data_IF_685341736417
#
_entry.id   IF_685341736417
#
_cell.length_a   1.000
_cell.length_b   1.000
_cell.length_c   1.000
_cell.angle_alpha   90.00
_cell.angle_beta   90.00
_cell.angle_gamma   90.00
#
_symmetry.space_group_name_H-M   'P 1'
#
loop_
_entity.id
_entity.type
_entity.pdbx_description
1 polymer ?
#
# COMPACT_ATOMS: atom_id res chain seq x y z
N UNK A 1 -38.44 -2.10 -6.65
CA UNK A 1 -37.44 -2.66 -6.14
C UNK A 1 -36.04 -3.42 -7.26
N UNK A 2 -37.39 -3.98 -8.42
CA UNK A 2 -36.61 -4.37 -9.57
C UNK A 2 -35.85 -3.77 -10.25
N UNK A 3 -36.25 -2.66 -10.56
CA UNK A 3 -35.27 -1.63 -11.58
C UNK A 3 -33.97 -1.47 -10.62
N UNK A 4 -33.69 -1.29 -9.24
CA UNK A 4 -32.89 -1.17 -8.28
C UNK A 4 -31.61 -2.13 -8.63
N UNK A 5 -32.20 -3.68 -8.35
CA UNK A 5 -31.51 -4.74 -8.46
C UNK A 5 -30.75 -4.83 -9.62
N UNK A 6 -31.11 -4.37 -10.69
CA UNK A 6 -31.25 -4.46 -12.23
C UNK A 6 -29.68 -3.38 -11.97
N UNK A 7 -29.90 -2.24 -12.10
CA UNK A 7 -28.81 -1.41 -11.76
C UNK A 7 -27.49 -1.77 -11.21
N UNK A 8 -27.16 -2.41 -9.64
CA UNK A 8 -26.79 -2.62 -9.25
C UNK A 8 -26.27 -4.08 -9.43
N UNK A 9 -26.78 -4.99 -10.21
CA UNK A 9 -25.51 -6.13 -10.41
C UNK A 9 -24.85 -5.39 -11.74
N UNK A 10 -25.41 -4.45 -12.87
CA UNK A 10 -24.84 -3.91 -13.92
C UNK A 10 -23.46 -3.40 -13.24
N UNK A 11 -23.71 -2.49 -12.71
CA UNK A 11 -22.36 -1.52 -11.89
C UNK A 11 -21.76 -2.40 -11.11
N UNK A 12 -22.12 -3.53 -10.81
CA UNK A 12 -21.03 -4.34 -10.30
C UNK A 12 -20.26 -5.21 -11.15
N UNK A 13 -20.57 -5.46 -12.55
CA UNK A 13 -19.69 -6.11 -13.46
C UNK A 13 -19.36 -5.49 -14.02
N UNK A 14 -19.53 -3.63 -14.33
CA UNK A 14 -18.76 -2.67 -15.22
C UNK A 14 -17.70 -2.42 -13.84
N UNK A 15 -17.67 -2.14 -12.89
CA UNK A 15 -16.65 -2.03 -11.80
C UNK A 15 -15.57 -2.80 -11.46
N UNK A 16 -13.95 -1.36 -12.23
CA UNK A 16 -12.75 -1.65 -12.44
C UNK A 16 -12.47 -2.73 -10.60
N UNK A 17 -12.72 -2.72 -9.91
CA UNK A 17 -12.75 -3.01 -8.64
C UNK A 17 -13.73 -3.21 -7.48
N UNK A 18 -13.75 -4.21 -6.80
CA UNK A 18 -14.46 -4.29 -5.40
C UNK A 18 -15.95 -4.55 -5.94
N UNK A 19 -16.64 -5.90 -5.21
CA UNK A 19 -17.80 -6.13 -5.62
C UNK A 19 -18.87 -6.71 -4.52
N UNK A 20 -19.99 -6.63 -3.81
CA UNK A 20 -20.40 -6.68 -2.50
C UNK A 20 -20.92 -8.09 -2.48
N UNK A 21 -20.72 -8.86 -3.25
CA UNK A 21 -21.06 -10.08 -2.96
C UNK A 21 -20.33 -11.50 -3.58
N UNK A 22 -20.48 -12.64 -2.99
CA UNK A 22 -19.52 -13.59 -3.88
C UNK A 22 -20.91 -13.76 -5.36
N UNK A 23 -21.89 -13.74 -5.49
CA UNK A 23 -22.38 -13.82 -6.68
C UNK A 23 -22.21 -12.57 -7.77
N UNK A 24 -21.78 -11.30 -7.05
CA UNK A 24 -21.38 -10.09 -7.98
C UNK A 24 -19.93 -10.44 -8.18
N UNK A 25 -18.88 -11.28 -7.84
CA UNK A 25 -17.44 -11.88 -7.60
C UNK A 25 -17.59 -12.77 -8.80
N UNK A 26 -18.38 -13.78 -8.67
CA UNK A 26 -18.63 -15.08 -9.88
C UNK A 26 -19.34 -14.81 -11.13
N UNK A 27 -20.05 -13.36 -10.83
CA UNK A 27 -20.36 -12.88 -12.31
C UNK A 27 -19.08 -12.26 -13.08
N UNK A 28 -18.62 -10.85 -12.54
CA UNK A 28 -17.80 -10.18 -12.36
C UNK A 28 -16.44 -10.91 -12.63
N UNK A 29 -15.67 -12.02 -12.79
CA UNK A 29 -14.83 -12.91 -12.80
C UNK A 29 -15.14 -13.49 -14.09
N UNK A 30 -16.61 -14.17 -14.64
CA UNK A 30 -16.89 -14.92 -15.52
C UNK A 30 -16.92 -13.64 -17.08
N UNK A 31 -17.50 -12.95 -16.65
CA UNK A 31 -17.26 -11.58 -17.44
C UNK A 31 -16.33 -11.37 -18.05
N UNK A 32 -15.33 -11.60 -17.51
CA UNK A 32 -13.74 -10.93 -17.69
C UNK A 32 -12.69 -12.39 -18.04
N UNK A 33 -13.71 -13.06 -17.93
CA UNK A 33 -13.16 -14.73 -18.45
C UNK A 33 -12.12 -15.52 -17.54
N UNK A 34 -12.01 -14.57 -16.49
CA UNK A 34 -11.13 -14.95 -15.33
C UNK A 34 -11.15 -16.74 -14.73
N UNK A 35 -10.05 -17.55 -15.35
CA UNK A 35 -9.75 -18.56 -14.93
C UNK A 35 -8.87 -18.82 -13.23
N UNK A 36 -8.25 -17.78 -12.66
CA UNK A 36 -7.27 -17.93 -11.63
C UNK A 36 -8.04 -16.65 -10.65
N UNK A 37 -7.37 -17.13 -9.48
CA UNK A 37 -7.20 -15.82 -8.23
C UNK A 37 -6.57 -16.20 -6.95
N UNK A 38 -5.48 -15.45 -6.86
CA UNK A 38 -4.89 -15.07 -5.93
C UNK A 38 -5.85 -14.62 -4.65
N UNK A 39 -5.11 -14.70 -3.67
CA UNK A 39 -6.63 -14.86 -2.37
C UNK A 39 -4.34 -14.77 -1.42
N UNK A 40 -5.03 -13.35 -1.48
CA UNK A 40 -3.38 -12.62 -0.50
C UNK A 40 -4.25 -11.88 1.21
N UNK A 41 -3.14 -12.01 2.11
CA UNK A 41 -3.26 -11.48 2.88
C UNK A 41 -1.77 -10.42 3.17
N UNK A 42 -1.95 -9.43 3.48
CA UNK A 42 -0.66 -8.59 3.67
C UNK A 42 -0.27 -8.70 5.12
N UNK A 43 1.69 -9.69 5.05
CA UNK A 43 1.96 -9.92 6.59
C UNK A 43 2.76 -8.32 6.96
N UNK A 44 3.15 -8.32 8.28
CA UNK A 44 3.75 -7.30 9.21
C UNK A 44 4.82 -6.58 7.88
N UNK A 45 5.16 -7.12 7.03
CA UNK A 45 6.30 -6.24 5.83
C UNK A 45 5.53 -6.10 4.92
N UNK A 46 4.53 -5.64 4.77
CA UNK A 46 3.62 -5.67 3.78
C UNK A 46 3.62 -6.82 2.38
N UNK A 47 4.17 -7.90 2.49
CA UNK A 47 4.35 -8.96 2.15
C UNK A 47 2.99 -9.45 1.35
N UNK A 48 2.66 -9.76 0.34
CA UNK A 48 1.73 -10.64 -0.17
C UNK A 48 2.08 -11.90 0.50
N UNK A 49 1.15 -12.63 1.65
CA UNK A 49 0.99 -13.92 1.77
C UNK A 49 -0.30 -14.43 0.94
N UNK A 50 -0.58 -15.87 0.75
CA UNK A 50 -1.31 -16.16 0.05
C UNK A 50 -1.36 -17.62 -1.08
N UNK A 51 -2.33 -17.92 -1.58
CA UNK A 51 -2.69 -18.96 -2.43
C UNK A 51 -3.03 -18.74 -3.60
N UNK A 52 -3.08 -19.15 -4.76
CA UNK A 52 -3.40 -18.88 -6.00
C UNK A 52 -4.07 -20.17 -6.46
N UNK A 53 -5.34 -20.22 -7.02
CA UNK A 53 -6.13 -20.99 -6.71
C UNK A 53 -7.28 -20.52 -7.91
N UNK A 54 -7.47 -22.12 -8.56
CA UNK A 54 -9.06 -22.05 -9.54
C UNK A 54 -9.96 -20.97 -9.33
N UNK A 55 -10.31 -20.27 -10.28
CA UNK A 55 -11.79 -19.44 -9.75
C UNK A 55 -13.00 -20.49 -9.42
N UNK A 56 -13.13 -21.85 -9.75
CA UNK A 56 -13.84 -22.59 -9.40
C UNK A 56 -13.90 -23.14 -8.10
N UNK A 57 -12.30 -23.37 -7.73
CA UNK A 57 -11.87 -23.73 -6.72
C UNK A 57 -12.56 -22.88 -5.52
N UNK A 58 -12.39 -21.54 -5.62
CA UNK A 58 -12.59 -20.40 -5.18
C UNK A 58 -13.91 -19.93 -4.30
N UNK A 59 -14.89 -20.32 -5.66
CA UNK A 59 -16.12 -20.33 -5.15
C UNK A 59 -16.65 -21.29 -4.74
N UNK A 60 -15.74 -22.46 -4.66
CA UNK A 60 -16.85 -23.56 -3.96
C UNK A 60 -16.52 -23.61 -2.11
N UNK A 61 -15.17 -22.70 -2.14
CA UNK A 61 -14.47 -23.07 -1.03
C UNK A 61 -13.84 -21.20 -0.95
N UNK A 62 -14.38 -20.15 -0.82
CA UNK A 62 -13.79 -18.73 -0.81
C UNK A 62 -12.71 -18.63 0.73
N UNK A 63 -13.16 -19.54 1.23
CA UNK A 63 -12.15 -19.43 3.39
C UNK A 63 -11.20 -20.32 2.52
N UNK A 64 -9.77 -19.61 3.20
CA UNK A 64 -8.23 -20.31 2.62
C UNK A 64 -7.86 -20.36 4.20
N UNK A 65 -7.24 -21.60 4.33
CA UNK A 65 -6.30 -21.41 5.65
C UNK A 65 -4.75 -21.18 5.48
N UNK A 66 -4.04 -20.35 6.34
CA UNK A 66 -2.43 -20.40 7.08
C UNK A 66 -2.06 -20.39 7.85
N UNK A 67 -1.14 -20.93 8.31
CA UNK A 67 -0.49 -20.91 9.23
C UNK A 67 -0.15 -19.46 9.93
N UNK A 68 -0.46 -19.37 11.29
CA UNK A 68 -0.36 -17.87 12.36
C UNK A 68 1.37 -17.55 11.78
N UNK A 69 2.38 -18.50 11.39
CA UNK A 69 3.67 -18.01 11.15
C UNK A 69 3.74 -16.74 10.28
N UNK A 70 2.82 -17.18 9.19
CA UNK A 70 3.04 -16.04 7.87
C UNK A 70 3.08 -14.54 8.25
N UNK A 71 2.59 -13.99 9.65
CA UNK A 71 3.29 -12.57 10.53
C UNK A 71 4.33 -12.28 10.83
N UNK A 72 4.67 -13.55 10.88
CA UNK A 72 5.99 -13.20 11.58
C UNK A 72 7.14 -13.62 10.62
N UNK A 73 7.34 -14.11 9.77
CA UNK A 73 8.23 -14.31 8.62
C UNK A 73 8.55 -12.48 8.46
N UNK A 74 10.08 -12.89 8.10
CA UNK A 74 11.06 -11.46 8.58
C UNK A 74 10.97 -11.33 6.65
N UNK A 75 11.70 -10.09 6.06
CA UNK A 75 11.77 -9.58 5.10
C UNK A 75 13.17 -10.25 4.65
N UNK A 76 13.42 -10.94 5.22
CA UNK A 76 14.89 -11.88 5.00
C UNK A 76 13.96 -13.64 4.69
N UNK A 77 13.06 -13.51 4.79
CA UNK A 77 12.56 -14.94 4.95
C UNK A 77 12.87 -15.68 6.32
N UNK A 78 13.29 -15.67 7.04
CA UNK A 78 13.84 -15.81 8.48
C UNK A 78 12.03 -15.63 9.36
N UNK A 79 12.73 -16.08 10.85
CA UNK A 79 11.85 -15.89 11.56
C UNK A 79 12.40 -15.14 12.75
N UNK A 80 11.97 -14.75 13.90
CA UNK A 80 12.51 -13.92 14.81
C UNK A 80 12.48 -15.18 15.56
N UNK A 81 13.92 -15.04 16.81
CA UNK A 81 14.26 -15.81 17.87
C UNK A 81 13.17 -15.75 18.88
N UNK A 82 12.30 -16.65 18.86
CA UNK A 82 10.95 -16.66 19.72
C UNK A 82 11.48 -17.07 21.61
N UNK A 83 12.42 -17.37 21.63
CA UNK A 83 13.13 -17.60 23.00
C UNK A 83 12.75 -16.26 23.87
N UNK A 84 12.24 -16.43 25.32
CA UNK A 84 11.93 -15.86 26.00
C UNK A 84 11.06 -14.88 25.50
N UNK A 85 10.58 -14.25 24.91
CA UNK A 85 9.62 -13.15 24.24
C UNK A 85 8.44 -13.43 24.11
N UNK A 86 8.11 -15.03 23.86
CA UNK A 86 6.69 -15.20 23.66
C UNK A 86 6.35 -16.16 24.45
N UNK A 87 5.73 -16.06 25.36
CA UNK A 87 4.71 -17.02 26.27
C UNK A 87 3.49 -17.51 25.46
N UNK A 88 3.38 -17.13 24.13
CA UNK A 88 2.45 -17.33 23.22
C UNK A 88 3.06 -17.58 21.87
N UNK A 89 3.96 -18.27 21.60
CA UNK A 89 4.20 -19.46 20.26
C UNK A 89 3.27 -20.52 20.34
N UNK A 90 1.99 -20.33 21.14
CA UNK A 90 0.64 -20.87 21.29
C UNK A 90 0.94 -21.80 19.73
N UNK A 91 0.86 -23.22 19.56
CA UNK A 91 1.46 -24.23 18.35
C UNK A 91 0.66 -23.42 16.98
N UNK A 92 1.75 -22.65 16.12
CA UNK A 92 1.75 -22.46 15.03
C UNK A 92 0.05 -22.92 14.03
N UNK A 93 -0.98 -21.94 14.67
CA UNK A 93 -2.24 -22.55 14.74
C UNK A 93 -2.97 -22.26 13.10
N UNK A 94 -3.44 -23.25 12.88
CA UNK A 94 -4.13 -22.60 11.37
C UNK A 94 -5.30 -21.17 11.48
N UNK A 95 -5.28 -20.37 10.36
CA UNK A 95 -5.83 -19.12 10.41
C UNK A 95 -6.87 -19.47 9.40
N UNK A 96 -8.37 -18.78 9.83
CA UNK A 96 -9.16 -18.79 8.68
C UNK A 96 -8.89 -17.10 7.83
N UNK A 97 -8.44 -17.60 6.55
CA UNK A 97 -8.80 -16.08 6.07
C UNK A 97 -10.41 -16.45 4.83
N UNK A 98 -10.63 -14.76 5.19
CA UNK A 98 -11.85 -14.55 4.52
C UNK A 98 -11.71 -13.42 3.12
N UNK A 99 -12.36 -13.24 2.15
CA UNK A 99 -12.24 -12.51 1.11
C UNK A 99 -12.77 -11.03 1.59
N UNK A 100 -12.30 -10.03 1.24
CA UNK A 100 -12.58 -9.02 1.48
C UNK A 100 -12.80 -8.65 -0.53
N UNK A 101 -14.15 -9.04 -0.50
CA UNK A 101 -14.71 -8.68 -1.70
C UNK A 101 -14.58 -7.35 -2.71
N UNK A 102 -14.61 -6.25 -1.40
CA UNK A 102 -14.43 -4.98 -1.66
C UNK A 102 -13.07 -4.36 -2.22
N UNK A 103 -12.05 -5.37 -2.16
CA UNK A 103 -10.40 -5.43 -3.01
C UNK A 103 -10.77 -6.63 -3.96
N UNK A 104 -11.30 -6.89 -4.85
CA UNK A 104 -11.86 -7.54 -6.49
C UNK A 104 -11.06 -6.68 -6.99
N UNK A 105 -9.95 -7.17 -7.73
CA UNK A 105 -9.01 -6.69 -8.62
C UNK A 105 -8.70 -7.56 -10.09
N UNK A 106 -8.19 -6.95 -11.17
CA UNK A 106 -7.72 -7.84 -11.80
C UNK A 106 -6.29 -7.74 -11.74
N UNK A 107 -5.35 -8.89 -11.93
CA UNK A 107 -4.16 -8.99 -12.18
C UNK A 107 -3.41 -8.89 -13.72
N UNK A 108 -3.30 -7.67 -13.99
CA UNK A 108 -3.30 -7.40 -15.65
C UNK A 108 -1.89 -7.77 -16.17
N UNK A 109 -0.75 -7.82 -15.21
CA UNK A 109 0.20 -8.49 -16.00
C UNK A 109 0.30 -10.01 -15.91
N UNK A 110 -0.47 -10.64 -15.49
CA UNK A 110 -0.43 -12.40 -15.52
C UNK A 110 -0.82 -13.09 -16.98
N UNK A 111 -0.49 -13.85 -16.83
CA UNK A 111 -0.28 -14.65 -18.93
C UNK A 111 -1.49 -15.05 -18.97
N UNK A 112 -2.29 -15.73 -17.71
CA UNK A 112 -3.80 -16.10 -17.69
C UNK A 112 -4.70 -15.41 -17.03
N UNK A 113 -6.02 -15.11 -17.67
CA UNK A 113 -6.76 -14.24 -17.07
C UNK A 113 -7.18 -14.52 -15.33
N UNK A 114 -6.72 -13.90 -14.77
CA UNK A 114 -6.12 -13.68 -13.28
C UNK A 114 -6.74 -12.78 -12.13
N UNK A 115 -7.51 -12.69 -11.15
CA UNK A 115 -8.07 -12.22 -10.27
C UNK A 115 -7.12 -12.08 -8.92
N UNK A 116 -7.34 -10.59 -8.27
CA UNK A 116 -7.05 -10.71 -6.60
C UNK A 116 -7.57 -10.33 -6.08
N UNK A 117 -7.84 -10.84 -4.41
CA UNK A 117 -8.34 -10.35 -3.62
C UNK A 117 -7.79 -9.95 -2.19
N UNK A 118 -7.83 -9.10 -1.13
CA UNK A 118 -7.32 -8.95 0.07
C UNK A 118 -8.15 -10.01 0.87
N UNK A 119 -7.86 -10.63 1.86
CA UNK A 119 -8.40 -11.69 2.89
C UNK A 119 -8.57 -10.55 4.36
N UNK A 120 -9.24 -11.07 5.05
CA UNK A 120 -9.34 -10.56 6.40
C UNK A 120 -8.65 -12.26 7.58
N UNK A 121 -7.98 -11.95 8.48
CA UNK A 121 -7.48 -13.07 9.27
C UNK A 121 -8.09 -13.02 10.35
N UNK A 122 -8.75 -14.48 10.58
CA UNK A 122 -9.34 -14.83 11.62
C UNK A 122 -8.83 -16.12 12.59
N UNK A 123 -8.84 -16.03 13.87
CA UNK A 123 -8.97 -17.54 14.33
C UNK A 123 -9.78 -18.12 14.41
N UNK A 124 -9.66 -19.83 14.69
CA UNK A 124 -10.64 -20.60 14.09
C UNK A 124 -11.67 -20.52 14.88
N UNK A 125 -12.03 -19.71 16.28
CA UNK A 125 -13.38 -19.42 17.02
C UNK A 125 -13.26 -18.41 16.58
N UNK A 126 -13.46 -17.43 15.65
CA UNK A 126 -13.97 -16.02 14.55
C UNK A 126 -13.59 -14.90 15.07
N UNK A 127 -12.62 -14.62 15.89
CA UNK A 127 -11.63 -13.63 16.57
C UNK A 127 -11.24 -13.49 15.43
N UNK A 128 -11.09 -11.70 15.19
CA UNK A 128 -9.69 -11.29 14.04
C UNK A 128 -8.59 -11.68 14.84
N UNK A 129 -7.78 -11.96 13.84
CA UNK A 129 -6.04 -11.46 14.15
C UNK A 129 -5.67 -10.35 14.51
N UNK A 130 -5.31 -10.04 15.92
CA UNK A 130 -4.90 -8.90 16.44
C UNK A 130 -3.67 -8.21 16.09
N UNK A 131 -2.89 -9.00 15.27
CA UNK A 131 -1.69 -8.44 14.59
C UNK A 131 -1.68 -8.37 13.35
N UNK A 132 -2.99 -8.94 12.39
CA UNK A 132 -2.91 -8.46 10.92
C UNK A 132 -2.86 -6.86 10.71
N UNK A 133 -2.05 -6.48 10.12
CA UNK A 133 -2.16 -4.80 9.97
C UNK A 133 -3.50 -4.72 9.29
N UNK A 134 -4.45 -4.95 8.42
CA UNK A 134 -5.34 -4.52 8.51
C UNK A 134 -6.69 -4.34 9.66
N UNK A 135 -6.32 -5.73 10.20
CA UNK A 135 -6.83 -5.56 11.70
C UNK A 135 -6.83 -4.34 12.32
N UNK A 136 -5.26 -4.79 12.39
CA UNK A 136 -4.55 -3.29 13.29
C UNK A 136 -5.28 -2.14 12.90
N UNK A 137 -5.42 -1.63 11.43
CA UNK A 137 -5.93 -0.42 11.19
C UNK A 137 -7.76 -0.20 11.62
N UNK A 138 -8.04 -1.47 11.29
CA UNK A 138 -10.13 -1.16 11.35
C UNK A 138 -10.09 -1.16 12.95
N UNK A 139 -9.11 -1.47 14.22
CA UNK A 139 -9.46 -1.28 15.22
C UNK A 139 -9.19 0.15 15.45
N UNK A 140 -7.97 1.08 14.83
CA UNK A 140 -7.54 1.93 15.12
C UNK A 140 -8.93 3.18 14.54
N UNK A 141 -9.26 2.59 13.48
CA UNK A 141 -10.85 3.91 12.47
C UNK A 141 -11.49 3.37 13.72
N UNK A 142 -12.14 2.45 13.78
CA UNK A 142 -13.01 1.68 15.53
C UNK A 142 -13.07 2.84 16.33
N UNK A 143 -11.61 3.61 16.85
CA UNK A 143 -11.55 4.75 17.92
C UNK A 143 -11.95 6.15 17.48
N UNK A 144 -11.54 6.00 15.97
CA UNK A 144 -11.85 7.77 15.74
C UNK A 144 -13.25 7.14 15.87
N UNK A 145 -14.05 6.23 14.86
CA UNK A 145 -15.76 6.32 14.95
C UNK A 145 -16.49 6.42 16.39
N UNK A 146 -16.04 5.85 17.39
CA UNK A 146 -16.08 6.40 18.66
C UNK A 146 -16.42 7.49 19.04
N UNK A 147 -15.51 8.68 18.54
CA UNK A 147 -15.75 10.19 19.21
C UNK A 147 -16.49 10.59 17.54
N UNK A 148 -17.62 9.95 17.29
CA UNK A 148 -18.07 10.38 15.92
C UNK A 148 -17.06 10.99 14.90
N UNK A 149 -15.70 10.37 14.72
CA UNK A 149 -14.50 11.31 13.51
C UNK A 149 -14.52 10.60 12.43
N UNK A 150 -13.92 10.68 11.59
CA UNK A 150 -13.73 10.05 10.07
C UNK A 150 -12.36 10.84 9.74
N UNK A 151 -11.18 9.66 9.81
CA UNK A 151 -10.16 10.11 9.34
C UNK A 151 -9.84 9.66 8.21
N UNK A 152 -9.23 11.07 7.15
CA UNK A 152 -8.83 10.90 6.48
C UNK A 152 -7.32 10.83 5.95
N UNK A 153 -6.47 10.16 4.83
CA UNK A 153 -5.47 10.46 4.77
C UNK A 153 -4.98 10.36 3.07
N UNK A 154 -3.64 10.52 2.63
CA UNK A 154 -3.10 10.79 1.42
C UNK A 154 -2.26 10.43 1.31
N UNK A 155 -1.82 9.08 1.20
CA UNK A 155 -0.30 8.66 1.16
C UNK A 155 0.61 9.76 -0.09
N UNK A 156 1.72 9.87 -0.12
CA UNK A 156 2.33 9.73 -1.33
C UNK A 156 3.76 8.53 -1.51
N UNK A 157 3.63 8.50 -2.42
CA UNK A 157 5.20 6.79 -2.18
C UNK A 157 6.11 7.37 -2.82
N UNK A 158 6.89 7.58 -2.68
CA UNK A 158 8.53 7.61 -3.29
C UNK A 158 9.21 6.12 -3.63
N UNK A 159 9.62 6.25 -4.94
CA UNK A 159 10.07 5.01 -5.37
C UNK A 159 11.44 5.32 -6.30
N UNK A 160 12.45 4.25 -6.14
CA UNK A 160 13.63 4.04 -7.31
C UNK A 160 13.25 3.62 -8.05
N UNK A 161 13.61 3.74 -9.79
CA UNK A 161 13.98 2.64 -10.36
C UNK A 161 15.57 2.41 -10.81
N UNK A 162 15.56 1.15 -11.01
CA UNK A 162 17.09 0.69 -10.99
C UNK A 162 17.07 -0.33 -12.16
N UNK A 163 18.51 0.00 -12.58
CA UNK A 163 18.62 -0.94 -13.23
C UNK A 163 18.55 -2.87 -12.69
N UNK A 164 18.32 -4.16 -13.24
CA UNK A 164 18.53 -5.40 -12.43
C UNK A 164 19.46 -5.54 -12.13
N UNK A 165 19.08 -5.84 -10.68
CA UNK A 165 20.83 -6.57 -9.95
C UNK A 165 20.59 -7.71 -9.46
N UNK A 166 21.24 -8.45 -10.43
CA UNK A 166 21.60 -9.99 -10.51
C UNK A 166 22.47 -10.16 -8.89
N UNK A 167 23.32 -9.03 -8.53
CA UNK A 167 24.08 -9.54 -7.30
C UNK A 167 23.86 -8.29 -6.35
N UNK A 168 23.84 -8.74 -5.04
CA UNK A 168 23.15 -7.84 -3.84
C UNK A 168 24.32 -7.27 -3.34
N UNK A 169 25.50 -7.46 -4.10
CA UNK A 169 27.05 -7.26 -3.18
C UNK A 169 27.46 -5.55 -4.10
N UNK A 170 26.99 -5.90 -5.12
CA UNK A 170 26.81 -4.17 -5.95
C UNK A 170 26.27 -2.88 -6.11
N UNK A 171 26.13 -1.95 -5.74
CA UNK A 171 25.31 -0.78 -5.76
C UNK A 171 24.45 -0.69 -7.08
N UNK A 172 23.13 -0.20 -6.36
CA UNK A 172 22.28 0.02 -7.64
C UNK A 172 22.60 1.39 -8.29
N UNK A 173 21.93 1.01 -9.61
CA UNK A 173 21.98 2.29 -10.55
C UNK A 173 21.25 2.29 -10.98
N UNK A 174 20.89 3.98 -11.38
CA UNK A 174 19.50 4.28 -12.57
C UNK A 174 19.99 3.27 -14.10
N UNK A 175 18.62 3.27 -14.41
CA UNK A 175 18.60 3.03 -15.48
C UNK A 175 18.82 3.30 -16.54
N UNK A 176 19.10 2.42 -18.12
CA UNK A 176 18.79 3.33 -19.27
C UNK A 176 17.69 4.04 -20.12
N UNK A 177 17.15 5.27 -20.06
CA UNK A 177 16.30 6.09 -20.42
C UNK A 177 16.46 5.82 -22.09
N UNK A 178 15.07 6.20 -22.48
CA UNK A 178 14.91 5.75 -24.13
C UNK A 178 16.00 6.51 -24.63
N UNK A 179 16.72 7.95 -24.14
CA UNK A 179 17.97 8.70 -24.75
C UNK A 179 18.90 7.63 -25.09
N UNK A 180 19.28 6.44 -24.37
CA UNK A 180 19.81 5.55 -24.46
C UNK A 180 20.94 5.41 -23.24
N UNK A 181 21.04 6.68 -22.46
CA UNK A 181 21.85 6.82 -21.04
C UNK A 181 21.09 6.59 -20.17
N UNK A 182 22.12 6.33 -18.97
CA UNK A 182 21.29 6.75 -17.46
C UNK A 182 21.41 8.21 -16.80
N UNK A 183 20.77 8.10 -15.96
CA UNK A 183 20.32 9.53 -15.30
C UNK A 183 21.78 9.59 -13.98
N UNK A 184 22.56 10.79 -15.20
CA UNK A 184 23.77 11.43 -14.21
C UNK A 184 23.65 11.98 -13.34
N UNK A 185 22.37 12.84 -12.92
CA UNK A 185 22.41 14.07 -11.70
C UNK A 185 20.71 14.37 -11.55
N UNK A 186 20.51 14.85 -10.29
CA UNK A 186 19.32 14.95 -10.00
C UNK A 186 18.36 15.94 -11.13
N UNK A 187 17.24 15.36 -11.10
CA UNK A 187 16.37 16.07 -12.22
C UNK A 187 14.95 16.35 -11.66
N UNK A 188 14.94 17.04 -10.03
CA UNK A 188 13.65 16.99 -9.61
C UNK A 188 12.45 18.29 -10.55
N UNK A 189 11.58 17.59 -10.54
CA UNK A 189 10.19 18.05 -11.48
C UNK A 189 10.64 17.94 -12.57
N UNK A 190 11.66 17.55 -13.34
CA UNK A 190 11.45 17.33 -14.77
C UNK A 190 10.75 16.58 -15.36
N UNK A 191 10.10 17.29 -16.25
CA UNK A 191 8.90 16.23 -16.99
C UNK A 191 9.89 15.79 -18.02
N UNK A 192 11.16 16.36 -19.09
CA UNK A 192 11.91 15.54 -19.69
C UNK A 192 12.64 14.10 -18.97
N UNK A 193 12.82 14.62 -17.38
CA UNK A 193 13.64 13.32 -16.80
C UNK A 193 12.28 12.34 -16.34
N UNK A 194 11.21 12.24 -16.31
CA UNK A 194 9.97 11.52 -16.66
C UNK A 194 10.15 11.08 -17.88
N UNK A 195 9.99 11.37 -18.35
CA UNK A 195 9.35 11.18 -20.54
C UNK A 195 10.77 9.88 -20.44
N UNK A 196 11.70 9.86 -19.83
CA UNK A 196 13.14 8.96 -20.55
C UNK A 196 12.56 7.12 -20.18
N UNK A 197 11.53 7.60 -19.28
CA UNK A 197 10.45 6.40 -18.87
C UNK A 197 9.02 5.96 -19.31
N UNK A 198 8.92 7.10 -20.11
CA UNK A 198 7.24 7.17 -20.74
C UNK A 198 6.79 5.76 -20.77
N UNK A 199 7.02 5.01 -21.80
CA UNK A 199 6.64 3.38 -21.93
C UNK A 199 6.20 2.56 -20.78
N UNK A 200 7.21 2.75 -19.12
CA UNK A 200 6.92 2.08 -18.29
C UNK A 200 6.16 2.88 -17.33
N UNK A 201 5.60 4.32 -17.79
CA UNK A 201 4.55 4.69 -16.73
C UNK A 201 3.05 4.42 -17.79
N UNK A 202 3.14 4.40 -19.03
CA UNK A 202 2.29 3.94 -19.48
C UNK A 202 1.62 2.39 -19.08
N UNK A 203 2.61 1.57 -19.14
CA UNK A 203 2.25 0.19 -18.41
C UNK A 203 1.74 0.28 -17.19
N UNK A 204 2.15 1.16 -16.48
CA UNK A 204 1.58 1.46 -14.65
C UNK A 204 0.47 2.22 -14.59
N UNK A 205 -0.06 2.88 -15.42
CA UNK A 205 -1.08 3.30 -15.58
C UNK A 205 -2.99 2.51 -16.13
N UNK A 206 -2.18 1.75 -17.40
CA UNK A 206 -2.87 0.79 -18.14
C UNK A 206 -3.28 -0.20 -16.93
N UNK A 207 -2.00 -0.82 -16.16
CA UNK A 207 -2.08 -1.59 -14.97
C UNK A 207 -3.45 -1.30 -13.48
N UNK A 208 -2.26 0.21 -13.42
CA UNK A 208 -3.56 0.75 -11.91
C UNK A 208 -5.20 1.05 -12.43
N UNK A 209 -5.52 1.52 -13.83
CA UNK A 209 -6.38 1.41 -14.49
C UNK A 209 -7.65 -0.14 -14.42
N UNK A 210 -6.62 -0.99 -15.06
CA UNK A 210 -7.16 -2.42 -14.44
C UNK A 210 -7.82 -2.74 -13.66
N UNK A 211 -6.88 -2.66 -12.66
CA UNK A 211 -7.31 -2.73 -11.02
C UNK A 211 -8.26 -1.69 -10.64
N UNK A 212 -8.41 -0.60 -10.99
CA UNK A 212 -9.35 0.38 -10.31
C UNK A 212 -8.78 1.30 -9.33
N UNK A 213 -6.83 1.41 -9.10
CA UNK A 213 -6.58 2.17 -8.87
C UNK A 213 -6.14 3.56 -8.92
N UNK A 214 -6.51 4.73 -8.23
CA UNK A 214 -6.20 5.91 -8.63
C UNK A 214 -5.11 6.75 -8.50
N UNK A 215 -3.95 6.98 -9.63
CA UNK A 215 -2.83 7.57 -9.61
C UNK A 215 -3.59 9.47 -9.84
N UNK A 216 -3.04 9.85 -8.64
CA UNK A 216 -3.38 11.43 -8.93
C UNK A 216 -2.45 12.00 -9.69
N UNK A 217 -0.93 11.99 -8.97
CA UNK A 217 -0.16 12.77 -9.90
C UNK A 217 0.73 11.73 -10.02
N UNK A 218 2.37 11.57 -10.81
CA UNK A 218 3.74 10.93 -11.34
C UNK A 218 4.58 12.48 -11.39
N UNK A 219 5.89 12.12 -10.11
CA UNK A 219 6.63 13.35 -10.34
C UNK A 219 7.84 12.73 -10.46
N UNK A 220 8.70 13.44 -11.08
CA UNK A 220 10.44 13.34 -10.80
C UNK A 220 10.82 13.69 -9.22
N UNK A 221 11.53 12.99 -8.44
CA UNK A 221 11.70 13.23 -7.13
C UNK A 221 13.45 13.87 -7.29
N UNK A 222 13.98 14.07 -6.14
CA UNK A 222 15.10 14.91 -6.05
C UNK A 222 16.84 13.86 -6.30
N UNK A 223 16.12 12.31 -5.96
CA UNK A 223 17.47 11.51 -7.02
C UNK A 223 16.98 10.91 -8.08
N UNK A 224 18.51 10.78 -8.78
CA UNK A 224 18.60 9.84 -10.09
C UNK A 224 17.43 9.11 -10.22
N UNK A 225 16.48 9.40 -11.24
CA UNK A 225 15.54 7.71 -11.54
C UNK A 225 14.34 7.82 -10.48
N UNK A 226 14.26 8.65 -9.79
CA UNK A 226 13.67 8.97 -8.03
C UNK A 226 12.19 9.51 -8.90
N UNK A 227 11.23 8.61 -8.42
CA UNK A 227 9.60 9.01 -8.36
C UNK A 227 8.60 9.26 -7.42
N UNK A 228 7.67 10.02 -7.47
CA UNK A 228 6.81 9.88 -6.44
C UNK A 228 5.50 9.84 -7.27
N UNK A 229 4.59 8.51 -6.86
CA UNK A 229 3.29 8.60 -7.16
C UNK A 229 2.22 9.23 -5.96
N UNK A 230 1.46 10.23 -6.27
CA UNK A 230 0.28 10.52 -5.01
C UNK A 230 -1.29 9.98 -5.59
N UNK A 231 -1.64 9.29 -4.33
CA UNK A 231 -2.76 8.68 -4.23
C UNK A 231 -3.89 9.85 -3.54
N UNK A 232 -4.59 9.56 -4.47
CA UNK A 232 -6.13 11.21 -3.74
C UNK A 232 -6.35 10.58 -1.97
N UNK A 233 -6.97 11.45 -2.00
CA UNK A 233 -7.15 11.69 -0.12
C UNK A 233 -8.38 10.61 0.16
N UNK A 234 -8.68 10.06 0.73
CA UNK A 234 -9.92 9.70 1.08
C UNK A 234 -9.84 8.31 2.24
N UNK A 235 -10.25 7.22 2.51
CA UNK A 235 -11.03 6.45 3.23
C UNK A 235 -9.60 5.63 3.82
N UNK A 236 -8.79 5.47 4.88
CA UNK A 236 -7.88 5.19 5.47
C UNK A 236 -7.39 3.99 5.21
N UNK A 237 -8.50 2.79 4.98
CA UNK A 237 -8.48 1.45 5.18
C UNK A 237 -8.40 0.90 3.23
N UNK A 238 -8.63 1.72 2.74
CA UNK A 238 -8.76 1.71 1.11
C UNK A 238 -7.76 2.13 0.63
N UNK A 239 -6.89 3.58 1.24
CA UNK A 239 -5.67 3.54 0.40
C UNK A 239 -4.55 2.52 1.08
N UNK A 240 -4.69 2.29 2.39
CA UNK A 240 -4.02 1.61 2.97
C UNK A 240 -3.91 0.35 1.59
N UNK A 241 -5.09 -0.55 1.23
CA UNK A 241 -5.05 -1.51 0.30
C UNK A 241 -4.56 -0.88 -1.03
N UNK A 242 -4.46 0.08 -1.73
CA UNK A 242 -4.56 0.95 -2.52
C UNK A 242 -2.52 0.97 -2.52
N UNK A 243 -2.04 1.39 -1.83
CA UNK A 243 -0.74 1.27 -1.56
C UNK A 243 -0.38 0.12 -1.40
N UNK A 244 -0.91 -1.11 -0.83
CA UNK A 244 0.02 -2.51 -0.95
C UNK A 244 -0.07 -2.71 -2.28
N UNK A 245 -1.11 -2.28 -3.10
CA UNK A 245 -1.61 -2.94 -4.82
C UNK A 245 -0.55 -2.45 -5.40
N UNK A 246 -0.64 -1.24 -5.41
CA UNK A 246 0.00 -0.17 -6.01
C UNK A 246 2.07 -0.60 -6.32
N UNK A 247 2.27 -0.70 -5.04
CA UNK A 247 3.92 -1.34 -4.70
C UNK A 247 4.23 -2.60 -5.76
N UNK A 248 3.05 -3.86 -5.63
CA UNK A 248 3.17 -4.39 -6.53
C UNK A 248 2.74 -4.17 -7.95
N UNK A 249 2.28 -3.72 -7.84
CA UNK A 249 2.15 -2.99 -9.78
C UNK A 249 3.26 -2.35 -10.17
N UNK A 250 3.58 -1.36 -9.85
CA UNK A 250 4.55 -0.47 -10.03
C UNK A 250 6.00 -1.20 -10.49
N UNK A 251 6.40 -2.68 -9.66
CA UNK A 251 7.18 -3.44 -9.58
C UNK A 251 6.83 -4.66 -11.11
N UNK A 252 5.78 -4.84 -11.16
CA UNK A 252 5.90 -5.79 -12.04
C UNK A 252 5.43 -5.10 -13.55
N UNK A 253 5.07 -3.72 -13.20
CA UNK A 253 5.08 -2.95 -14.90
C UNK A 253 6.76 -2.96 -14.71
N UNK A 254 7.66 -2.09 -13.69
CA UNK A 254 8.80 -1.90 -14.40
C UNK A 254 9.98 -3.46 -14.55
N UNK A 255 9.44 -4.72 -13.94
CA UNK A 255 10.11 -5.72 -14.63
C UNK A 255 9.73 -5.96 -16.26
N UNK A 256 8.81 -5.48 -16.81
CA UNK A 256 8.28 -5.69 -18.07
C UNK A 256 9.40 -4.85 -19.08
N UNK A 257 9.66 -3.94 -18.38
CA UNK A 257 10.98 -2.91 -19.14
C UNK A 257 12.20 -3.28 -18.92
N UNK A 258 13.09 -4.23 -18.23
CA UNK A 258 13.72 -4.57 -17.53
C UNK A 258 14.31 -3.72 -16.86
N UNK A 259 13.89 -3.30 -15.87
CA UNK A 259 13.95 -2.09 -14.33
C UNK A 259 13.21 -3.24 -13.61
N UNK A 260 13.69 -1.99 -11.97
CA UNK A 260 13.16 -2.94 -10.92
C UNK A 260 12.91 -1.52 -10.09
N UNK A 261 11.91 -1.86 -9.61
CA UNK A 261 11.13 -0.79 -8.74
C UNK A 261 11.39 -0.72 -7.22
N UNK A 262 11.85 0.14 -6.65
CA UNK A 262 12.49 -0.40 -5.40
C UNK A 262 11.80 1.15 -4.50
N UNK A 263 10.97 0.30 -3.30
CA UNK A 263 10.15 1.86 -2.35
C UNK A 263 11.31 1.13 -1.26
N UNK A 264 12.38 0.71 -1.26
CA UNK A 264 13.78 0.81 0.03
C UNK A 264 13.91 2.35 0.88
N UNK A 265 13.80 2.67 1.40
CA UNK A 265 14.19 4.21 2.12
C UNK A 265 14.99 4.99 2.30
N UNK A 266 16.44 4.12 1.32
CA UNK A 266 17.40 4.84 1.54
C UNK A 266 18.72 3.71 0.23
N UNK A 267 18.46 3.30 -0.88
CA UNK A 267 18.59 2.36 -1.79
C UNK A 267 20.21 2.85 -2.25
N UNK A 268 20.19 4.17 -2.82
CA UNK A 268 21.47 4.29 -3.21
C UNK A 268 22.30 5.61 -1.81
N UNK A 269 23.65 5.08 -1.42
CA UNK A 269 24.35 5.75 -0.67
C UNK A 269 24.28 7.15 -0.83
N UNK A 270 24.45 7.93 -2.19
CA UNK A 270 24.93 8.91 -2.26
C UNK A 270 23.50 10.23 -2.85
N UNK A 271 22.60 9.41 -3.41
CA UNK A 271 21.43 10.08 -3.60
C UNK A 271 20.28 10.44 -2.41
N UNK A 272 19.30 11.29 -2.54
CA UNK A 272 18.17 10.75 -1.66
C UNK A 272 17.01 9.53 -1.11
N UNK A 273 16.65 9.64 0.42
CA UNK A 273 15.86 8.99 0.35
C UNK A 273 14.71 8.45 -0.22
N UNK A 274 14.17 7.64 -0.28
CA UNK A 274 12.40 7.39 -0.77
C UNK A 274 11.60 7.03 0.79
N UNK A 275 10.78 7.76 1.11
CA UNK A 275 9.76 8.09 1.92
C UNK A 275 8.42 7.54 1.48
N UNK A 276 7.72 7.66 2.67
CA UNK A 276 5.55 7.42 2.44
C UNK A 276 5.14 8.73 2.99
N UNK A 277 4.92 10.24 2.48
CA UNK A 277 4.21 11.08 3.22
C UNK A 277 2.97 10.93 3.44
N UNK A 278 2.04 10.99 4.74
CA UNK A 278 0.94 10.92 5.15
C UNK A 278 0.60 12.09 5.31
N UNK A 279 -0.53 12.82 4.26
CA UNK A 279 -1.78 13.89 5.21
C UNK A 279 -2.29 13.59 5.44
N UNK A 280 -2.77 14.29 6.24
CA UNK A 280 -4.28 13.29 7.45
C UNK A 280 -5.10 14.80 8.03
N UNK A 281 -6.13 14.25 7.95
CA UNK A 281 -7.51 15.49 8.19
C UNK A 281 -8.46 14.32 8.53
N UNK A 282 -9.09 14.74 9.64
CA UNK A 282 -10.17 14.41 10.51
C UNK A 282 -11.38 15.17 10.18
N UNK A 283 -12.99 14.57 9.66
CA UNK A 283 -13.75 15.17 9.40
C UNK A 283 -14.99 14.42 11.00
N UNK A 284 -15.53 15.63 11.42
CA UNK A 284 -16.98 15.53 12.06
C UNK A 284 -17.66 14.85 10.95
N UNK A 285 -18.27 12.89 11.91
CA UNK A 285 -19.29 12.17 11.44
C UNK A 285 -20.51 12.99 11.33
N UNK A 286 -20.87 13.58 11.70
CA UNK A 286 -21.87 14.50 12.29
C UNK A 286 -22.00 15.22 10.67
N UNK A 287 -20.90 16.65 10.90
CA UNK A 287 -21.14 17.20 10.08
C UNK A 287 -20.61 17.49 8.91
N UNK A 288 -19.65 16.37 8.38
CA UNK A 288 -18.66 16.53 7.48
C UNK A 288 -17.43 17.83 7.17
N UNK A 289 -17.53 18.53 8.31
CA UNK A 289 -16.54 19.65 8.48
C UNK A 289 -15.42 19.07 8.86
N UNK A 290 -14.00 19.07 8.83
CA UNK A 290 -12.91 19.22 8.87
C UNK A 290 -12.92 19.85 10.28
N UNK A 291 -12.48 18.91 11.35
CA UNK A 291 -12.15 19.52 12.95
C UNK A 291 -11.10 20.12 12.79
N UNK A 292 -9.52 20.39 12.23
CA UNK A 292 -8.56 20.74 12.06
C UNK A 292 -8.59 22.13 11.60
N UNK A 293 -9.57 22.57 10.90
CA UNK A 293 -9.73 23.93 10.74
C UNK A 293 -10.98 24.65 11.08
N UNK A 294 -10.92 25.47 11.43
CA UNK A 294 -11.98 26.87 11.37
C UNK A 294 -12.49 27.35 10.64
N UNK A 295 -13.80 28.11 10.76
CA UNK A 295 -14.82 28.71 9.71
C UNK A 295 -14.16 29.24 8.55
N UNK A 296 -12.69 30.47 9.02
CA UNK A 296 -12.17 31.34 8.26
C UNK A 296 -10.91 30.52 8.02
N UNK A 297 -10.86 29.43 8.23
CA UNK A 297 -9.43 27.92 7.47
C UNK A 297 -7.95 27.75 8.69
N UNK A 298 -8.41 28.28 9.78
CA UNK A 298 -7.30 28.61 10.65
C UNK A 298 -7.06 27.67 11.43
N UNK A 299 -5.78 26.98 12.40
CA UNK A 299 -5.91 26.03 12.91
C UNK A 299 -6.81 25.76 14.30
N UNK A 300 -7.41 24.49 14.54
CA UNK A 300 -7.92 24.23 15.76
C UNK A 300 -7.39 24.48 17.07
N UNK A 301 -8.11 24.00 18.27
CA UNK A 301 -6.77 23.18 19.55
C UNK A 301 -7.00 21.46 18.98
N UNK A 302 -7.84 21.49 18.32
CA UNK A 302 -7.79 19.75 17.50
C UNK A 302 -6.83 19.49 17.06
N UNK A 303 -6.29 20.60 16.04
CA UNK A 303 -5.14 20.56 15.02
C UNK A 303 -3.99 20.61 15.80
N UNK A 304 -3.61 21.68 17.08
CA UNK A 304 -2.39 21.50 17.80
C UNK A 304 -2.35 19.97 18.63
N UNK A 305 -3.59 19.67 19.29
CA UNK A 305 -3.03 18.28 20.03
C UNK A 305 -2.94 17.09 19.39
N UNK A 306 -3.94 17.39 18.21
CA UNK A 306 -3.20 15.76 17.25
C UNK A 306 -2.12 16.23 16.98
N UNK A 307 -0.75 16.96 16.40
CA UNK A 307 0.46 17.56 17.00
C UNK A 307 0.70 16.93 17.98
N UNK A 308 0.69 17.46 19.79
CA UNK A 308 1.06 17.27 20.33
C UNK A 308 1.32 15.67 20.85
N UNK A 309 0.02 14.93 20.09
CA UNK A 309 0.25 13.47 20.39
C UNK A 309 1.20 12.76 19.18
N UNK A 310 1.41 13.36 18.17
CA UNK A 310 2.44 13.21 17.50
C UNK A 310 3.68 12.83 17.50
N UNK A 311 3.89 14.62 18.58
CA UNK A 311 4.87 14.89 18.84
C UNK A 311 6.01 13.99 20.40
N UNK A 312 4.69 13.43 20.96
CA UNK A 312 4.71 12.37 21.78
C UNK A 312 5.11 10.96 22.09
N UNK A 313 4.41 10.80 21.11
CA UNK A 313 4.34 9.01 20.33
C UNK A 313 4.87 9.05 19.55
N UNK A 314 4.94 9.64 18.53
CA UNK A 314 6.02 9.29 17.48
C UNK A 314 7.53 8.64 17.93
N UNK A 315 8.11 8.75 18.65
CA UNK A 315 9.37 8.22 18.93
C UNK A 315 9.16 6.65 18.99
N UNK A 316 8.05 6.43 20.26
CA UNK A 316 7.38 5.07 20.61
C UNK A 316 6.83 4.03 19.12
N UNK A 317 6.88 4.59 18.48
CA UNK A 317 6.11 3.92 17.39
C UNK A 317 7.41 3.94 16.15
N UNK A 318 8.32 4.63 15.75
CA UNK A 318 9.58 4.15 14.77
C UNK A 318 9.74 3.16 14.57
N UNK A 319 9.51 1.97 15.86
CA UNK A 319 9.91 0.62 14.58
C UNK A 319 8.98 0.32 14.00
N UNK A 320 8.11 0.88 13.84
CA UNK A 320 6.36 0.68 12.64
C UNK A 320 6.57 1.36 11.85
N UNK A 321 6.95 2.49 11.64
CA UNK A 321 6.87 3.75 11.09
C UNK A 321 8.74 3.59 9.58
N UNK A 322 9.82 3.20 10.39
CA UNK A 322 11.05 2.67 10.11
C UNK A 322 11.48 1.46 10.12
N UNK A 323 10.68 0.11 9.53
CA UNK A 323 10.74 -1.21 10.37
C UNK A 323 11.96 -1.77 10.16
N UNK A 324 12.75 -0.92 9.10
CA UNK A 324 14.47 -1.31 8.71
C UNK A 324 15.88 -0.81 9.12
N UNK A 325 16.29 -1.35 9.46
CA UNK A 325 17.91 -1.05 9.40
C UNK A 325 18.61 0.24 8.53
N UNK A 326 17.80 -0.40 7.14
CA UNK A 326 18.17 1.17 6.33
C UNK A 326 16.92 2.24 6.06
N UNK A 327 15.91 1.94 6.99
CA UNK A 327 15.13 3.26 7.39
C UNK A 327 15.87 4.00 8.43
N UNK A 328 16.63 3.71 8.66
CA UNK A 328 17.67 4.70 9.80
C UNK A 328 18.54 5.35 9.26
N UNK A 329 18.99 4.85 7.62
CA UNK A 329 20.10 5.66 6.80
C UNK A 329 19.55 6.61 6.35
N UNK A 330 17.84 7.01 6.38
CA UNK A 330 17.18 7.95 5.76
C UNK A 330 17.42 9.21 6.49
N UNK A 331 17.33 8.54 7.80
CA UNK A 331 16.74 10.09 8.77
C UNK A 331 18.19 10.56 9.04
N UNK A 332 18.90 11.47 8.65
CA UNK A 332 20.07 11.98 8.92
C UNK A 332 19.77 13.41 8.78
N UNK A 333 20.88 14.31 8.75
CA UNK A 333 21.31 15.85 9.28
C UNK A 333 21.09 16.01 7.39
N UNK A 334 20.89 17.27 7.16
CA UNK A 334 21.21 17.98 5.97
C UNK A 334 20.60 17.16 4.80
N UNK A 335 19.07 15.87 5.00
CA UNK A 335 18.75 15.62 4.14
C UNK A 335 17.25 16.08 4.03
N UNK A 336 16.10 15.61 3.69
CA UNK A 336 14.91 15.87 3.41
C UNK A 336 14.07 15.10 4.17
N UNK A 337 14.51 14.63 5.35
CA UNK A 337 13.91 13.49 6.20
C UNK A 337 14.00 14.34 7.75
N UNK A 338 12.82 14.13 8.23
CA UNK A 338 12.94 14.12 9.83
C UNK A 338 13.98 13.69 10.64
N UNK A 339 14.33 14.63 11.58
CA UNK A 339 15.46 14.08 12.45
C UNK A 339 14.95 14.57 14.13
N UNK A 340 14.27 15.11 13.98
CA UNK A 340 13.32 15.48 15.45
C UNK A 340 11.78 15.11 15.23
N UNK A 341 10.89 15.68 16.21
CA UNK A 341 9.57 15.80 16.11
C UNK A 341 8.52 17.22 16.80
N UNK A 342 9.87 17.88 16.07
CA UNK A 342 9.64 19.50 15.78
C UNK A 342 8.56 19.61 14.49
N UNK A 343 7.24 20.72 14.06
CA UNK A 343 6.53 20.66 13.08
C UNK A 343 6.65 22.42 12.85
N UNK A 344 6.32 22.48 11.87
CA UNK A 344 6.25 24.04 11.21
C UNK A 344 5.21 24.01 9.73
N UNK A 345 5.11 24.89 9.88
CA UNK A 345 4.39 25.63 8.27
C UNK A 345 5.14 25.66 7.27
N UNK A 346 4.94 25.02 6.25
CA UNK A 346 6.07 25.01 4.45
C UNK A 346 7.65 24.85 4.96
N UNK A 347 8.06 23.62 6.11
CA UNK A 347 9.15 23.26 6.15
C UNK A 347 8.98 21.85 6.20
N UNK A 348 10.01 21.67 5.38
CA UNK A 348 10.60 20.27 4.83
C UNK A 348 11.68 20.10 5.38
#
# INVERSE_FOLDING_TARGET
MAKRKVGDHEAALTSPRGVKTLAEAKAWMAARGITEIECTVPDLAGVARGKIMPASKFFSSPVMNLPLSIFFQTISGEYPDYEGLVDSVVADSDLVLEPDLSTLCTVPWAQDPTAQVIHNAYHRDGRPVELAPRQVLRNVLALYAKRGWKPVVAPEIEFYLVEPNTDPDYPLKPPVGRSGRPEIGRQSYSIQAVNEFDALFEDIYDYSEAQGLEIDTLIHEDGAAQMEINLRHGDPLELADQAYLFKRTIREAALTHKIYATFMAKPIANEPGSAMHIHQSVLSAETGKNIFSDEEGGPTPEFFSFLAGHQKYLPAVMCILAPYVNSYRRLTRDSMAPINVQWGYDNR
#
